data_IF_848435731222
#
_entry.id   IF_848435731222
#
_cell.length_a   1.000
_cell.length_b   1.000
_cell.length_c   1.000
_cell.angle_alpha   90.00
_cell.angle_beta   90.00
_cell.angle_gamma   90.00
#
_symmetry.space_group_name_H-M   'P 1'
#
loop_
_entity.id
_entity.type
_entity.pdbx_description
1 polymer ?
#
# COMPACT_ATOMS: atom_id res chain seq x y z
N UNK A 1 17.65 -2.50 -7.49
CA UNK A 1 17.41 -0.90 -7.38
C UNK A 1 15.96 -0.97 -7.81
N UNK A 2 15.24 -1.08 -6.78
CA UNK A 2 13.31 -0.51 -7.43
C UNK A 2 13.60 0.43 -8.30
N UNK A 3 13.28 0.17 -9.66
CA UNK A 3 12.92 0.84 -10.85
C UNK A 3 12.01 1.68 -11.05
N UNK A 4 10.66 0.95 -10.08
CA UNK A 4 9.45 1.45 -10.51
C UNK A 4 9.31 2.84 -10.48
N UNK A 5 9.29 2.89 -9.25
CA UNK A 5 9.19 4.64 -8.07
C UNK A 5 9.97 5.16 -8.30
N UNK A 6 11.52 5.10 -8.78
CA UNK A 6 12.87 5.43 -8.29
C UNK A 6 12.92 6.92 -9.21
N UNK A 7 11.75 6.86 -10.44
CA UNK A 7 12.22 8.45 -11.11
C UNK A 7 11.13 9.13 -10.17
N UNK A 8 9.81 9.13 -9.72
CA UNK A 8 9.36 10.18 -8.73
C UNK A 8 9.73 10.17 -7.27
N UNK A 9 10.99 9.39 -7.34
CA UNK A 9 11.31 9.86 -5.67
C UNK A 9 10.95 8.75 -4.86
N UNK A 10 10.43 7.25 -5.28
CA UNK A 10 10.38 6.24 -4.15
C UNK A 10 8.41 6.45 -3.91
N UNK A 11 8.00 7.72 -4.57
CA UNK A 11 6.05 7.88 -3.80
C UNK A 11 5.31 6.99 -4.77
N UNK A 12 4.49 6.29 -4.29
CA UNK A 12 3.62 5.37 -4.84
C UNK A 12 2.14 5.73 -4.49
N UNK A 13 1.80 6.98 -3.64
CA UNK A 13 0.64 7.01 -3.37
C UNK A 13 0.08 6.32 -2.43
N UNK A 14 -1.60 6.48 -2.62
CA UNK A 14 -2.87 5.61 -1.68
C UNK A 14 -2.83 4.39 -2.66
N UNK A 15 -2.43 3.15 -1.89
CA UNK A 15 -3.40 2.16 -2.50
C UNK A 15 -3.49 0.92 -1.89
N UNK A 16 -4.91 0.38 -2.37
CA UNK A 16 -5.77 -0.62 -1.51
C UNK A 16 -5.09 -1.85 -1.76
N UNK A 17 -5.39 -2.78 -0.61
CA UNK A 17 -4.55 -4.39 -0.88
C UNK A 17 -5.26 -4.90 -2.16
N UNK A 18 -4.29 -6.05 -2.33
CA UNK A 18 -4.26 -6.83 -3.17
C UNK A 18 -3.65 -5.44 -4.61
N UNK A 19 -2.94 -4.43 -4.21
CA UNK A 19 -1.93 -3.95 -5.29
C UNK A 19 -0.51 -4.18 -5.41
N UNK A 20 0.28 -4.39 -4.31
CA UNK A 20 1.45 -4.78 -4.24
C UNK A 20 1.87 -6.57 -4.09
N UNK A 21 3.08 -7.17 -3.98
CA UNK A 21 3.44 -8.29 -3.88
C UNK A 21 2.97 -8.70 -2.40
N UNK A 22 2.69 -9.97 -2.38
CA UNK A 22 2.51 -10.07 -0.73
C UNK A 22 3.70 -10.33 0.19
N UNK A 23 4.99 -9.81 -0.08
CA UNK A 23 5.78 -9.44 1.28
C UNK A 23 6.08 -8.48 1.16
N UNK A 24 5.53 -7.31 -0.20
CA UNK A 24 5.58 -6.20 0.39
C UNK A 24 4.33 -5.74 1.18
N UNK A 25 3.12 -6.07 0.74
CA UNK A 25 2.05 -5.79 1.48
C UNK A 25 2.24 -6.45 3.00
N UNK A 26 2.70 -7.56 3.00
CA UNK A 26 2.57 -8.00 5.00
C UNK A 26 3.83 -7.12 5.61
N UNK A 27 5.10 -6.27 4.62
CA UNK A 27 5.62 -5.44 5.85
C UNK A 27 4.78 -4.34 5.39
N UNK A 28 4.06 -3.57 4.37
CA UNK A 28 3.11 -2.26 4.73
C UNK A 28 2.50 -2.16 5.69
N UNK A 29 1.61 -3.05 5.89
CA UNK A 29 0.77 -3.12 6.94
C UNK A 29 1.07 -4.02 8.26
N UNK A 30 2.33 -4.18 8.30
CA UNK A 30 3.24 -4.42 9.87
C UNK A 30 3.77 -3.03 10.32
N UNK A 31 3.61 -1.89 9.69
CA UNK A 31 4.64 -0.30 9.92
C UNK A 31 3.19 0.41 10.51
N UNK A 32 3.49 1.08 11.41
CA UNK A 32 3.13 2.36 12.11
C UNK A 32 3.59 3.84 10.93
N UNK A 33 2.58 4.40 11.02
CA UNK A 33 2.56 5.74 10.25
C UNK A 33 4.13 6.43 10.84
N UNK A 34 4.44 6.91 9.74
CA UNK A 34 5.96 7.24 9.70
C UNK A 34 7.34 6.52 9.67
N UNK A 35 6.69 5.04 9.86
CA UNK A 35 7.60 4.33 10.00
C UNK A 35 8.25 3.56 8.51
N UNK A 36 9.56 3.22 8.66
CA UNK A 36 10.69 2.75 7.89
C UNK A 36 11.00 0.82 7.90
N UNK A 37 10.41 0.11 6.72
CA UNK A 37 10.67 -1.00 7.23
C UNK A 37 12.18 -1.65 7.25
N UNK A 38 12.22 -2.84 7.90
CA UNK A 38 13.89 -3.55 7.12
C UNK A 38 13.82 -3.82 5.96
N UNK A 39 14.93 -4.32 5.18
CA UNK A 39 14.94 -4.59 4.16
C UNK A 39 13.63 -6.20 3.39
N UNK A 40 13.04 -5.40 2.54
CA UNK A 40 12.08 -6.81 2.01
C UNK A 40 12.18 -7.32 0.53
N UNK A 41 12.60 -8.68 0.31
CA UNK A 41 12.56 -8.92 -0.54
C UNK A 41 11.64 -9.39 -1.16
N UNK A 42 11.51 -9.08 -2.47
CA UNK A 42 9.80 -9.18 -3.20
C UNK A 42 10.68 -9.57 -4.76
N UNK A 43 9.59 -10.46 -5.47
CA UNK A 43 9.51 -10.71 -6.72
C UNK A 43 10.37 -9.89 -7.41
N UNK A 44 10.67 -8.27 -7.38
CA UNK A 44 11.28 -7.38 -8.17
C UNK A 44 12.61 -6.68 -7.52
N UNK A 45 13.10 -7.22 -6.38
CA UNK A 45 14.75 -7.78 -6.13
C UNK A 45 14.04 -6.72 -4.04
N UNK A 46 15.23 -5.94 -3.98
CA UNK A 46 15.22 -6.13 -2.27
C UNK A 46 14.51 -4.58 -2.08
N UNK A 47 13.53 -4.22 -1.27
CA UNK A 47 12.85 -2.82 -1.13
C UNK A 47 12.91 -2.36 0.39
N UNK A 48 12.90 -0.91 0.43
CA UNK A 48 12.77 -0.06 1.73
C UNK A 48 11.64 0.53 1.72
N UNK A 49 10.63 0.26 2.59
CA UNK A 49 9.21 0.67 2.56
C UNK A 49 9.02 1.26 3.62
N UNK A 50 8.53 3.07 3.29
CA UNK A 50 7.86 3.94 4.29
C UNK A 50 6.89 4.07 4.08
N UNK A 51 5.56 3.93 5.69
CA UNK A 51 4.38 4.31 5.49
C UNK A 51 4.12 5.83 5.68
N UNK A 52 3.48 6.04 4.97
CA UNK A 52 3.39 8.12 4.82
C UNK A 52 2.03 8.30 5.41
N UNK A 53 1.27 7.62 5.35
CA UNK A 53 -0.15 8.09 6.06
C UNK A 53 -0.86 6.95 5.33
N UNK A 54 -2.22 6.64 6.55
CA UNK A 54 -2.92 5.62 6.53
C UNK A 54 -4.57 6.36 6.71
N UNK A 55 -4.97 6.12 5.00
CA UNK A 55 -6.32 6.78 4.89
C UNK A 55 -7.12 5.03 5.23
N UNK A 56 -8.39 5.39 6.04
CA UNK A 56 -9.57 4.71 6.08
C UNK A 56 -10.54 5.07 5.30
N UNK A 57 -10.73 4.43 4.47
CA UNK A 57 -12.02 4.55 3.10
C UNK A 57 -13.35 4.23 4.15
N UNK A 58 -13.89 5.25 4.22
CA UNK A 58 -15.54 5.18 4.65
C UNK A 58 -16.54 4.59 3.75
N UNK A 59 -16.15 3.07 3.56
CA UNK A 59 -16.80 2.53 2.59
C UNK A 59 -18.71 2.76 3.32
N UNK A 60 -19.42 3.28 2.68
CA UNK A 60 -20.84 3.09 2.66
C UNK A 60 -21.06 2.10 3.73
N UNK A 61 -22.71 2.15 4.24
CA UNK A 61 -22.68 0.74 4.29
C UNK A 61 -23.39 0.16 3.08
N UNK A 62 -23.37 -1.75 3.42
CA UNK A 62 -23.64 -2.38 2.56
C UNK A 62 -25.56 -1.97 1.71
N UNK A 63 -26.39 -1.53 2.98
CA UNK A 63 -27.55 -1.22 2.76
C UNK A 63 -27.89 0.11 1.74
N UNK A 64 -27.01 1.29 1.54
CA UNK A 64 -26.94 2.25 1.06
C UNK A 64 -26.17 2.13 -0.41
N UNK A 65 -24.78 0.93 -0.48
CA UNK A 65 -24.47 0.86 -1.89
C UNK A 65 -26.07 -0.43 -2.84
N UNK A 66 -26.80 -0.75 -2.20
CA UNK A 66 -27.79 -1.47 -2.55
C UNK A 66 -29.17 -0.72 -3.43
N UNK A 67 -28.95 0.53 -3.24
CA UNK A 67 -30.12 1.08 -4.22
C UNK A 67 -29.26 1.60 -5.17
N UNK A 68 -27.84 1.96 -5.33
CA UNK A 68 -27.40 1.89 -6.57
C UNK A 68 -26.94 1.10 -8.03
N UNK A 69 -27.26 0.15 -6.94
CA UNK A 69 -27.05 -1.45 -7.96
C UNK A 69 -27.93 -2.02 -8.54
N UNK A 70 -29.11 -1.26 -8.82
CA UNK A 70 -30.83 -1.64 -9.23
C UNK A 70 -30.78 -1.36 -10.84
#
# INVERSE_FOLDING_TARGET
VDTVSAQEGGDLGFAGRGVYDEAFEDALFGLEEGEVSGPVETSFGLHLIKLEEVRRSDVPAFDELREDLR
#
